data_IF_871412145149
#
_entry.id   IF_871412145149
#
_cell.length_a   1.000
_cell.length_b   1.000
_cell.length_c   1.000
_cell.angle_alpha   90.00
_cell.angle_beta   90.00
_cell.angle_gamma   90.00
#
_symmetry.space_group_name_H-M   'P 1'
#
loop_
_entity.id
_entity.type
_entity.pdbx_description
1 polymer ?
#
# COMPACT_ATOMS: atom_id res chain seq x y z
N UNK A 1 16.91 5.01 -20.87
CA UNK A 1 15.40 6.33 -20.88
C UNK A 1 14.40 5.01 -20.45
N UNK A 2 13.78 5.45 -19.75
CA UNK A 2 12.33 4.86 -19.32
C UNK A 2 10.96 5.36 -20.10
N UNK A 3 10.36 4.52 -20.82
CA UNK A 3 9.21 4.52 -21.64
C UNK A 3 8.22 4.70 -20.89
N UNK A 4 7.45 5.63 -20.54
CA UNK A 4 6.22 5.74 -20.18
C UNK A 4 4.83 5.57 -20.91
N UNK A 5 4.04 4.87 -20.59
CA UNK A 5 2.45 4.28 -21.91
C UNK A 5 1.53 5.19 -21.03
N UNK A 6 0.47 5.44 -21.39
CA UNK A 6 -0.26 6.03 -21.16
C UNK A 6 -1.61 5.42 -21.91
N UNK A 7 -2.71 4.46 -21.05
CA UNK A 7 -4.42 4.45 -21.75
C UNK A 7 -4.75 4.88 -21.19
N UNK A 8 -5.54 6.23 -22.22
CA UNK A 8 -6.83 6.89 -21.37
C UNK A 8 -8.32 6.66 -22.49
N UNK A 9 -9.24 6.28 -21.10
CA UNK A 9 -10.71 6.41 -22.08
C UNK A 9 -11.41 6.71 -20.87
N UNK A 10 -12.20 7.94 -21.74
CA UNK A 10 -13.02 8.49 -20.73
C UNK A 10 -14.77 8.34 -19.86
N UNK A 11 -15.10 6.94 -21.36
CA UNK A 11 -16.15 6.26 -20.89
C UNK A 11 -15.81 5.01 -19.78
N UNK A 12 -14.95 4.66 -19.52
CA UNK A 12 -14.26 3.70 -18.40
C UNK A 12 -14.75 3.95 -17.20
N UNK A 13 -15.69 3.09 -16.45
CA UNK A 13 -15.80 2.95 -14.80
C UNK A 13 -15.50 1.62 -14.26
N UNK A 14 -15.14 1.73 -12.94
CA UNK A 14 -14.63 0.57 -12.40
C UNK A 14 -15.91 -0.41 -12.10
N UNK A 15 -15.82 -1.16 -12.64
CA UNK A 15 -17.10 -2.45 -12.23
C UNK A 15 -17.75 -2.21 -10.62
N UNK A 16 -18.92 -2.84 -10.57
CA UNK A 16 -19.37 -2.71 -9.25
C UNK A 16 -18.63 -3.66 -8.48
N UNK A 17 -19.20 -3.26 -7.30
CA UNK A 17 -18.13 -3.42 -5.86
C UNK A 17 -17.51 -4.82 -5.42
N UNK A 18 -18.72 -5.46 -5.75
CA UNK A 18 -18.29 -6.99 -5.34
C UNK A 18 -18.62 -7.81 -6.23
N UNK A 19 -17.15 -7.94 -6.75
CA UNK A 19 -17.36 -9.16 -7.83
C UNK A 19 -15.55 -9.66 -7.72
N UNK A 20 -15.57 -10.72 -8.56
CA UNK A 20 -14.03 -10.91 -8.32
C UNK A 20 -12.56 -10.29 -9.39
N UNK A 21 -13.21 -9.36 -9.93
CA UNK A 21 -12.75 -8.03 -11.20
C UNK A 21 -11.87 -9.55 -12.57
N UNK A 22 -13.33 -10.61 -12.51
CA UNK A 22 -13.30 -11.63 -14.12
C UNK A 22 -13.33 -10.22 -14.78
N UNK A 23 -12.66 -10.80 -16.03
CA UNK A 23 -13.04 -10.18 -17.67
C UNK A 23 -14.55 -10.02 -17.87
N UNK A 24 -14.65 -9.08 -18.57
CA UNK A 24 -16.28 -9.59 -19.36
C UNK A 24 -16.32 -10.08 -20.32
N UNK A 25 -15.21 -10.39 -20.96
CA UNK A 25 -15.02 -11.06 -22.78
C UNK A 25 -13.84 -12.25 -22.57
N UNK A 26 -14.21 -13.72 -22.54
CA UNK A 26 -13.24 -14.51 -22.91
C UNK A 26 -12.15 -14.23 -23.93
N UNK A 27 -11.30 -13.69 -23.47
CA UNK A 27 -9.82 -13.57 -24.57
C UNK A 27 -9.19 -14.76 -24.78
N UNK A 28 -8.62 -14.94 -26.22
CA UNK A 28 -7.56 -15.81 -26.38
C UNK A 28 -6.34 -16.74 -25.15
N UNK A 29 -5.67 -15.98 -24.47
CA UNK A 29 -4.93 -15.72 -23.41
C UNK A 29 -5.06 -16.41 -22.28
N UNK A 30 -6.84 -16.14 -22.20
CA UNK A 30 -7.47 -15.75 -20.58
C UNK A 30 -7.57 -17.72 -20.22
N UNK A 31 -6.56 -17.87 -18.94
CA UNK A 31 -6.57 -19.36 -18.64
C UNK A 31 -8.41 -19.91 -18.09
N UNK A 32 -8.77 -19.34 -17.66
CA UNK A 32 -9.98 -19.66 -17.14
C UNK A 32 -11.50 -19.33 -18.06
N UNK A 33 -12.22 -20.05 -17.62
CA UNK A 33 -14.12 -20.17 -18.17
C UNK A 33 -14.84 -18.98 -17.40
N UNK A 34 -14.57 -18.76 -16.15
CA UNK A 34 -15.18 -18.11 -15.92
C UNK A 34 -15.48 -16.37 -15.80
N UNK A 35 -16.14 -15.59 -16.67
CA UNK A 35 -16.08 -14.56 -16.57
C UNK A 35 -17.38 -13.95 -15.80
N UNK A 36 -16.91 -11.86 -16.22
CA UNK A 36 -17.77 -11.48 -15.16
C UNK A 36 -19.20 -11.49 -15.75
N UNK A 37 -20.09 -11.23 -15.62
CA UNK A 37 -21.77 -11.05 -15.77
C UNK A 37 -21.79 -9.83 -16.04
N UNK A 38 -21.34 -8.94 -15.55
CA UNK A 38 -20.97 -7.09 -15.66
C UNK A 38 -20.24 -6.85 -16.87
N UNK A 39 -20.14 -5.33 -17.42
CA UNK A 39 -19.19 -4.90 -17.95
C UNK A 39 -17.87 -4.49 -16.88
N UNK A 40 -16.43 -5.33 -17.67
CA UNK A 40 -15.33 -4.73 -16.86
C UNK A 40 -14.28 -4.13 -17.78
N UNK A 41 -14.26 -3.00 -18.14
CA UNK A 41 -13.65 -2.86 -19.02
C UNK A 41 -12.30 -2.43 -18.67
N UNK A 42 -11.93 -2.43 -17.30
CA UNK A 42 -10.59 -2.28 -16.37
C UNK A 42 -9.77 -3.18 -17.36
N UNK A 43 -10.36 -4.48 -16.97
CA UNK A 43 -9.54 -6.06 -17.62
C UNK A 43 -9.28 -5.74 -18.82
N UNK A 44 -9.94 -5.07 -19.68
CA UNK A 44 -9.42 -4.53 -21.24
C UNK A 44 -8.76 -3.69 -21.41
N UNK A 45 -9.00 -2.78 -20.43
CA UNK A 45 -7.54 -1.73 -20.43
C UNK A 45 -6.67 -2.05 -20.07
N UNK A 46 -6.16 -2.72 -19.32
CA UNK A 46 -4.99 -3.71 -18.64
C UNK A 46 -4.60 -4.47 -19.89
N UNK A 47 -5.26 -5.06 -21.00
CA UNK A 47 -4.43 -5.89 -21.87
C UNK A 47 -4.43 -5.18 -22.88
N UNK A 48 -5.06 -3.93 -23.49
CA UNK A 48 -4.96 -2.61 -24.20
C UNK A 48 -3.17 -2.46 -23.99
N UNK A 49 -3.12 -1.70 -21.98
CA UNK A 49 -2.32 -0.89 -21.76
C UNK A 49 -0.29 -1.91 -22.52
N UNK A 50 -0.83 -3.43 -21.54
CA UNK A 50 0.20 -4.50 -22.14
C UNK A 50 0.71 -4.53 -23.69
N UNK A 51 -0.38 -4.53 -24.16
CA UNK A 51 -0.10 -4.76 -26.07
C UNK A 51 0.62 -3.11 -26.08
N UNK A 52 0.23 -1.97 -26.00
CA UNK A 52 0.96 -0.22 -26.29
C UNK A 52 2.04 -0.55 -25.85
N UNK A 53 2.49 -1.36 -24.79
CA UNK A 53 3.68 -1.93 -24.33
C UNK A 53 4.87 -2.54 -24.92
N UNK A 54 4.00 -2.94 -26.39
CA UNK A 54 5.02 -4.30 -26.98
C UNK A 54 4.81 -5.17 -26.44
N UNK A 55 4.68 -5.67 -25.24
CA UNK A 55 4.79 -6.59 -24.80
C UNK A 55 4.39 -8.41 -25.11
N UNK A 56 5.53 -9.09 -25.76
CA UNK A 56 4.93 -10.13 -26.42
C UNK A 56 4.01 -9.81 -27.67
N UNK A 57 4.62 -8.67 -28.25
CA UNK A 57 3.58 -8.50 -29.52
C UNK A 57 3.16 -9.38 -29.97
N UNK A 58 4.17 -10.51 -30.67
CA UNK A 58 3.87 -11.76 -31.72
C UNK A 58 2.86 -12.55 -31.54
N UNK A 59 2.59 -12.31 -30.01
CA UNK A 59 1.91 -13.68 -29.80
C UNK A 59 0.31 -12.82 -29.38
N UNK A 60 -0.02 -11.52 -29.69
CA UNK A 60 -1.10 -10.49 -29.19
C UNK A 60 -2.30 -11.17 -29.83
N UNK A 61 -3.60 -11.41 -29.11
CA UNK A 61 -4.69 -12.45 -29.61
C UNK A 61 -4.93 -13.79 -29.96
N UNK A 62 -3.75 -13.95 -29.41
CA UNK A 62 -3.63 -15.58 -29.56
C UNK A 62 -3.30 -16.16 -28.11
N UNK A 63 -3.98 -17.38 -27.91
CA UNK A 63 -3.61 -18.16 -26.57
C UNK A 63 -1.91 -18.52 -25.88
N UNK A 64 -1.03 -17.85 -26.56
CA UNK A 64 0.44 -17.93 -26.33
C UNK A 64 0.96 -16.72 -25.86
N UNK A 65 -0.21 -15.72 -26.11
CA UNK A 65 0.15 -14.29 -25.71
C UNK A 65 0.40 -14.17 -23.80
N UNK A 66 1.97 -13.67 -23.95
CA UNK A 66 2.38 -13.84 -22.57
C UNK A 66 3.14 -12.55 -22.06
N UNK A 67 2.32 -11.28 -21.70
CA UNK A 67 2.94 -10.05 -21.63
C UNK A 67 4.24 -9.91 -20.53
N UNK A 68 3.71 -11.18 -19.43
CA UNK A 68 5.12 -10.58 -18.70
C UNK A 68 5.78 -11.26 -18.59
N UNK A 69 5.99 -12.65 -19.32
CA UNK A 69 6.94 -13.84 -19.70
C UNK A 69 8.74 -13.31 -19.58
N UNK A 70 8.88 -12.09 -19.99
CA UNK A 70 10.05 -11.69 -19.98
C UNK A 70 10.51 -10.87 -18.84
N UNK A 71 9.82 -10.62 -17.64
CA UNK A 71 10.09 -10.56 -16.00
C UNK A 71 9.55 -11.22 -15.16
N UNK A 72 8.39 -11.99 -15.55
CA UNK A 72 8.09 -13.03 -14.57
C UNK A 72 8.50 -14.54 -14.86
N UNK A 73 9.45 -15.12 -14.60
CA UNK A 73 9.35 -16.62 -14.76
C UNK A 73 9.13 -18.02 -13.70
N UNK A 74 8.87 -18.55 -14.47
CA UNK A 74 8.64 -19.98 -13.57
C UNK A 74 9.84 -19.95 -12.38
N UNK A 75 8.65 -21.03 -11.21
CA UNK A 75 8.58 -20.90 -9.59
C UNK A 75 9.22 -18.99 -8.93
N UNK A 76 9.17 -18.01 -10.16
CA UNK A 76 9.62 -16.83 -8.97
C UNK A 76 8.21 -17.00 -7.99
N UNK A 77 8.83 -16.11 -7.10
CA UNK A 77 7.56 -15.42 -5.70
C UNK A 77 7.68 -13.73 -6.52
N UNK A 78 6.19 -13.21 -6.88
CA UNK A 78 5.97 -12.23 -7.25
C UNK A 78 5.27 -11.66 -6.23
N UNK A 79 5.50 -10.69 -5.86
CA UNK A 79 4.99 -9.61 -4.60
C UNK A 79 3.91 -8.53 -5.60
N UNK A 80 2.91 -8.79 -5.60
CA UNK A 80 1.87 -7.54 -5.87
C UNK A 80 1.41 -6.80 -4.90
N UNK A 81 1.91 -5.56 -5.52
CA UNK A 81 1.81 -4.01 -4.15
C UNK A 81 1.04 -2.83 -5.21
N UNK A 82 -0.72 -3.65 -4.21
CA UNK A 82 -1.63 -2.50 -4.25
C UNK A 82 -1.53 -1.45 -3.59
N UNK A 83 -2.01 -0.10 -3.40
CA UNK A 83 -2.80 0.48 -2.51
C UNK A 83 -3.64 0.16 -1.49
N UNK A 84 -3.73 0.11 -0.29
CA UNK A 84 -5.18 -0.45 0.68
C UNK A 84 -5.78 0.53 1.25
N UNK A 85 -4.56 1.90 1.31
CA UNK A 85 -5.02 2.45 2.04
C UNK A 85 -5.64 2.46 3.53
N UNK A 86 -7.35 2.43 3.03
CA UNK A 86 -7.92 2.25 4.44
C UNK A 86 -9.75 1.87 3.88
N UNK A 87 -10.24 1.36 4.81
CA UNK A 87 -11.23 0.90 4.43
C UNK A 87 -13.02 1.46 3.93
N UNK A 88 -12.63 2.58 4.67
CA UNK A 88 -13.50 3.70 4.35
C UNK A 88 -13.34 5.22 4.23
N UNK A 89 -14.36 6.02 3.50
CA UNK A 89 -13.93 7.32 3.18
C UNK A 89 -14.78 8.15 4.06
N UNK A 90 -14.54 8.43 5.49
CA UNK A 90 -14.97 9.14 6.02
C UNK A 90 -15.38 10.34 6.01
N UNK A 91 -14.64 11.24 4.36
CA UNK A 91 -15.56 12.90 4.14
C UNK A 91 -16.37 12.38 3.16
N UNK A 92 -16.19 11.60 2.47
CA UNK A 92 -17.08 11.13 1.02
C UNK A 92 -17.69 10.26 1.12
N UNK A 93 -18.90 9.79 1.28
CA UNK A 93 -20.19 8.84 0.51
C UNK A 93 -19.76 8.64 -0.37
N UNK A 94 -19.55 6.93 -0.40
CA UNK A 94 -19.06 6.43 -2.01
C UNK A 94 -18.03 6.73 -2.49
N UNK A 95 -17.08 7.23 -1.53
CA UNK A 95 -15.79 8.00 -1.86
C UNK A 95 -14.70 6.60 -2.25
N UNK A 96 -15.19 5.38 -1.39
CA UNK A 96 -13.78 4.65 -1.53
C UNK A 96 -12.91 4.00 -2.76
N UNK A 97 -13.67 3.87 -3.80
CA UNK A 97 -12.92 3.83 -5.00
C UNK A 97 -12.04 4.57 -5.27
N UNK A 98 -11.88 5.91 -5.19
CA UNK A 98 -10.73 6.64 -4.54
C UNK A 98 -9.27 6.47 -3.84
N UNK A 99 -9.54 5.59 -3.02
CA UNK A 99 -8.37 5.79 -2.11
C UNK A 99 -7.47 4.68 -2.20
N UNK A 100 -7.68 3.27 -2.75
CA UNK A 100 -6.95 2.17 -3.13
C UNK A 100 -7.66 2.29 -4.58
N UNK A 101 -6.64 0.62 -4.83
CA UNK A 101 -6.07 0.23 -6.00
C UNK A 101 -7.64 -0.30 -6.36
N UNK A 102 -8.51 -0.29 -7.16
CA UNK A 102 -9.20 -1.69 -7.45
C UNK A 102 -9.39 -2.99 -7.93
N UNK A 103 -9.84 -3.75 -7.27
CA UNK A 103 -9.39 -5.13 -7.18
C UNK A 103 -9.54 -5.40 -8.75
N UNK A 104 -10.28 -4.80 -9.86
CA UNK A 104 -10.45 -5.49 -10.82
C UNK A 104 -8.85 -5.11 -11.62
N UNK A 105 -8.34 -4.04 -11.73
CA UNK A 105 -6.64 -3.82 -11.78
C UNK A 105 -6.04 -4.84 -11.39
N UNK A 106 -6.25 -5.38 -9.98
CA UNK A 106 -5.36 -6.22 -9.36
C UNK A 106 -5.35 -7.82 -9.79
N UNK A 107 -6.62 -7.91 -10.25
CA UNK A 107 -6.73 -9.34 -10.98
C UNK A 107 -6.22 -9.63 -11.96
N UNK A 108 -6.66 -8.38 -12.96
CA UNK A 108 -5.93 -8.33 -14.43
C UNK A 108 -4.28 -8.66 -14.05
N UNK A 109 -3.70 -8.25 -13.24
CA UNK A 109 -2.44 -8.11 -13.49
C UNK A 109 -1.94 -9.36 -12.76
N UNK A 110 -2.74 -10.00 -12.22
CA UNK A 110 -2.82 -11.25 -11.41
C UNK A 110 -2.27 -12.31 -12.34
N UNK A 111 -3.96 -12.44 -13.21
CA UNK A 111 -3.69 -13.20 -13.71
C UNK A 111 -2.93 -13.31 -14.95
N UNK A 112 -2.26 -12.30 -15.45
CA UNK A 112 -0.75 -12.35 -16.34
C UNK A 112 0.37 -13.06 -15.45
N UNK A 113 0.31 -12.44 -14.30
CA UNK A 113 1.51 -12.73 -13.41
C UNK A 113 1.43 -14.08 -13.96
N UNK A 114 0.39 -15.08 -13.29
CA UNK A 114 -0.56 -16.44 -13.03
C UNK A 114 0.55 -17.13 -14.40
N UNK A 115 0.08 -16.84 -15.38
CA UNK A 115 0.38 -17.03 -17.15
C UNK A 115 1.23 -17.27 -17.14
N UNK A 116 2.57 -16.14 -16.48
CA UNK A 116 3.74 -16.35 -16.80
C UNK A 116 4.69 -17.31 -16.16
N UNK A 117 4.03 -17.16 -15.07
CA UNK A 117 4.67 -18.24 -13.85
C UNK A 117 4.44 -19.77 -14.43
N UNK A 118 3.24 -19.72 -15.21
CA UNK A 118 3.15 -21.88 -15.68
C UNK A 118 3.29 -22.32 -15.15
N UNK A 119 1.99 -22.01 -13.73
CA UNK A 119 1.26 -22.98 -13.00
C UNK A 119 2.86 -23.32 -11.45
N UNK A 120 3.95 -22.79 -11.67
CA UNK A 120 4.95 -22.58 -10.71
C UNK A 120 5.42 -21.61 -9.92
N UNK A 121 5.70 -20.99 -8.77
CA UNK A 121 5.69 -20.29 -7.76
C UNK A 121 4.79 -19.51 -6.98
N UNK A 122 4.27 -18.71 -6.95
CA UNK A 122 3.56 -17.95 -6.26
C UNK A 122 3.30 -16.32 -6.30
N UNK A 123 2.21 -15.78 -6.39
CA UNK A 123 1.83 -14.45 -5.71
C UNK A 123 1.57 -14.13 -4.46
N UNK A 124 1.99 -13.09 -4.20
CA UNK A 124 1.79 -12.66 -2.71
C UNK A 124 1.18 -11.52 -3.12
N UNK A 125 -0.13 -11.15 -2.84
CA UNK A 125 -0.87 -9.20 -2.97
C UNK A 125 -0.79 -8.78 -1.69
N UNK A 126 -0.04 -7.94 -1.48
CA UNK A 126 0.57 -7.22 0.11
C UNK A 126 0.54 -5.62 0.24
N UNK A 127 -0.14 -5.62 1.31
CA UNK A 127 -0.20 -3.90 2.10
C UNK A 127 -0.17 -3.55 3.36
N UNK A 128 0.80 -2.73 3.61
CA UNK A 128 0.25 -2.19 4.79
C UNK A 128 -0.11 -1.17 5.05
N UNK A 129 -1.60 -1.19 4.92
CA UNK A 129 -2.71 0.02 5.26
C UNK A 129 -2.82 0.93 6.38
N UNK A 130 -3.31 1.93 6.43
CA UNK A 130 -3.13 2.89 7.55
C UNK A 130 -3.56 1.69 8.57
N UNK A 131 -2.59 2.13 10.05
CA UNK A 131 -2.71 1.15 11.16
C UNK A 131 -4.61 0.99 11.85
N UNK A 132 -5.70 2.31 11.32
CA UNK A 132 -6.91 1.89 11.88
C UNK A 132 -7.87 1.58 10.74
N UNK A 133 -7.23 0.99 9.95
CA UNK A 133 -7.52 0.37 8.81
C UNK A 133 -8.40 -1.08 9.38
N UNK A 134 -9.75 -1.50 9.49
CA UNK A 134 -9.97 -2.83 9.47
C UNK A 134 -9.73 -3.50 8.00
N UNK A 135 -9.41 -4.71 8.37
CA UNK A 135 -9.04 -5.55 7.48
C UNK A 135 -10.01 -6.64 6.86
N UNK A 136 -10.39 -6.92 7.15
CA UNK A 136 -11.69 -7.81 7.25
C UNK A 136 -12.66 -7.01 6.35
N UNK A 137 -13.20 -5.72 7.29
CA UNK A 137 -13.73 -5.36 6.52
C UNK A 137 -13.37 -4.57 4.95
N UNK A 138 -12.29 -4.13 5.01
CA UNK A 138 -11.96 -4.02 4.15
C UNK A 138 -11.76 -5.06 2.47
N UNK A 139 -11.04 -6.13 2.64
CA UNK A 139 -11.09 -7.43 1.87
C UNK A 139 -12.65 -7.79 1.16
N UNK A 140 -13.41 -7.77 2.31
CA UNK A 140 -15.41 -7.77 2.00
C UNK A 140 -16.01 -6.78 1.34
N UNK A 141 -15.37 -5.76 1.03
CA UNK A 141 -16.19 -4.42 0.79
C UNK A 141 -15.56 -4.12 -0.54
N UNK A 142 -14.28 -4.58 -0.66
CA UNK A 142 -13.93 -4.02 -2.38
C UNK A 142 -13.23 -5.07 -2.69
N UNK A 143 -13.82 -6.19 -3.02
CA UNK A 143 -13.91 -6.94 -3.81
C UNK A 143 -12.84 -8.26 -3.94
N UNK A 144 -11.45 -7.90 -2.83
CA UNK A 144 -10.73 -8.48 -2.61
C UNK A 144 -10.58 -10.11 -2.24
N UNK A 145 -11.86 -10.32 -1.44
CA UNK A 145 -12.13 -11.39 -1.06
C UNK A 145 -12.33 -12.95 -1.75
N UNK A 146 -13.68 -12.18 -2.39
CA UNK A 146 -13.89 -12.54 -3.99
C UNK A 146 -12.95 -13.12 -5.14
N UNK A 147 -11.72 -12.21 -5.03
CA UNK A 147 -11.12 -12.51 -6.34
C UNK A 147 -10.09 -13.54 -4.98
N UNK A 148 -9.70 -13.60 -3.88
CA UNK A 148 -9.39 -14.76 -3.55
C UNK A 148 -9.56 -16.24 -3.61
N UNK A 149 -11.03 -16.44 -2.93
CA UNK A 149 -12.24 -17.26 -3.42
C UNK A 149 -12.21 -17.82 -4.72
N UNK A 150 -12.30 -17.09 -5.81
CA UNK A 150 -11.72 -17.22 -6.97
C UNK A 150 -10.88 -18.19 -7.45
N UNK A 151 -9.66 -17.42 -6.95
CA UNK A 151 -8.10 -18.18 -6.87
C UNK A 151 -8.04 -19.43 -6.66
N UNK A 152 -8.64 -19.31 -5.07
CA UNK A 152 -8.75 -21.01 -4.21
C UNK A 152 -9.36 -22.01 -5.06
N UNK A 153 -10.49 -21.65 -5.61
CA UNK A 153 -11.58 -22.52 -6.37
C UNK A 153 -10.67 -23.04 -7.53
N UNK A 154 -9.50 -22.19 -8.08
CA UNK A 154 -8.77 -22.65 -9.13
C UNK A 154 -7.36 -22.96 -9.02
N UNK A 155 -7.12 -23.13 -7.89
CA UNK A 155 -5.71 -23.78 -6.97
C UNK A 155 -4.75 -23.60 -7.29
N UNK A 156 -5.01 -22.06 -7.44
CA UNK A 156 -3.68 -21.14 -7.61
C UNK A 156 -2.79 -20.65 -6.07
N UNK A 157 -1.37 -20.36 -6.46
CA UNK A 157 -0.73 -20.06 -5.27
C UNK A 157 -0.93 -18.84 -5.31
N UNK A 158 -1.87 -18.15 -5.40
CA UNK A 158 -2.08 -16.72 -4.92
C UNK A 158 -2.53 -16.70 -3.13
N UNK A 159 -2.05 -15.44 -2.35
CA UNK A 159 -2.09 -14.73 -0.85
C UNK A 159 -2.38 -13.42 -1.00
N UNK A 160 -3.36 -13.12 0.00
CA UNK A 160 -3.38 -11.70 0.19
C UNK A 160 -2.93 -11.17 1.50
N UNK A 161 -2.11 -10.94 1.75
CA UNK A 161 -1.56 -10.21 3.20
C UNK A 161 -1.19 -8.66 3.73
N UNK A 162 -1.69 -8.71 5.08
CA UNK A 162 -1.95 -7.89 5.42
C UNK A 162 -0.33 -7.59 6.16
N UNK A 163 0.23 -6.48 5.68
CA UNK A 163 1.92 -6.05 5.92
C UNK A 163 1.77 -5.41 7.49
N UNK A 164 1.14 -5.06 8.11
CA UNK A 164 1.20 -4.52 9.72
C UNK A 164 1.67 -5.52 10.98
N UNK A 165 2.47 -4.60 11.23
CA UNK A 165 3.07 -5.47 12.88
C UNK A 165 1.90 -5.07 13.90
N UNK A 166 1.22 -4.25 13.47
CA UNK A 166 -0.13 -3.24 14.89
C UNK A 166 -1.27 -2.94 13.92
N UNK A 167 -2.37 -3.40 14.42
CA UNK A 167 -3.79 -2.88 14.43
C UNK A 167 -3.89 -1.66 15.49
N UNK A 168 -4.54 -0.24 14.76
CA UNK A 168 -4.75 0.29 15.65
C UNK A 168 -6.45 0.26 16.16
N UNK A 169 -6.88 0.67 17.12
CA UNK A 169 -8.52 1.04 17.32
C UNK A 169 -8.67 1.99 17.89
N UNK A 170 -9.64 2.76 17.65
CA UNK A 170 -10.00 3.94 18.51
C UNK A 170 -10.62 3.49 20.15
N UNK A 171 -10.30 3.80 21.36
CA UNK A 171 -11.29 3.85 22.49
C UNK A 171 -11.47 5.02 22.89
N UNK A 172 -12.88 5.45 22.37
CA UNK A 172 -13.29 6.80 22.63
C UNK A 172 -11.85 7.73 21.74
N UNK A 173 -11.56 9.05 22.61
CA UNK A 173 -10.56 9.14 22.27
C UNK A 173 -9.03 9.33 22.01
N UNK A 174 -8.86 8.09 22.29
CA UNK A 174 -7.30 7.66 22.05
C UNK A 174 -7.30 6.43 21.09
N UNK A 175 -6.07 6.31 20.57
CA UNK A 175 -5.58 4.95 19.76
C UNK A 175 -4.92 3.78 20.48
N UNK A 176 -5.71 3.05 20.35
CA UNK A 176 -4.48 1.84 21.27
C UNK A 176 -3.99 0.61 20.15
N UNK A 177 -3.18 0.25 20.12
CA UNK A 177 -2.37 -0.33 19.33
C UNK A 177 -2.26 -2.13 19.77
N UNK A 178 -2.53 -2.66 18.69
CA UNK A 178 -2.87 -4.00 18.93
C UNK A 178 -1.60 -5.49 18.20
N UNK A 179 -0.84 -5.80 18.62
CA UNK A 179 0.01 -6.43 17.94
C UNK A 179 -0.78 -7.50 17.21
N UNK A 180 -0.22 -8.11 15.96
CA UNK A 180 -0.56 -8.62 15.01
C UNK A 180 0.54 -9.88 14.75
N UNK A 181 -0.01 -11.49 15.18
CA UNK A 181 0.42 -12.28 14.78
C UNK A 181 1.58 -12.26 13.07
N UNK A 182 2.29 -12.00 12.88
CA UNK A 182 2.60 -12.23 11.41
C UNK A 182 3.21 -13.55 10.58
N UNK A 183 2.75 -13.67 9.51
CA UNK A 183 3.28 -14.78 9.02
C UNK A 183 4.29 -14.95 8.23
N UNK A 184 4.84 -13.48 8.33
CA UNK A 184 6.72 -13.02 7.86
C UNK A 184 7.32 -12.64 8.86
N UNK A 185 8.50 -12.34 8.37
CA UNK A 185 9.49 -11.26 9.18
C UNK A 185 9.17 -10.05 9.02
N UNK A 186 9.16 -8.80 10.26
CA UNK A 186 9.48 -7.63 10.03
C UNK A 186 11.18 -7.88 10.31
N UNK A 187 12.02 -7.02 8.94
CA UNK A 187 13.81 -6.70 8.45
C UNK A 187 13.75 -5.30 9.10
N UNK A 188 14.75 -5.03 9.96
CA UNK A 188 15.24 -3.78 10.27
C UNK A 188 16.08 -3.28 9.47
N UNK A 189 16.09 -2.32 8.16
CA UNK A 189 16.89 -2.00 7.67
C UNK A 189 17.58 -0.43 7.41
N UNK A 190 19.16 -0.19 8.08
CA UNK A 190 19.56 0.85 8.11
C UNK A 190 20.18 1.37 6.79
N UNK A 191 19.18 2.34 6.32
CA UNK A 191 19.83 2.86 5.37
C UNK A 191 21.02 4.46 5.22
N UNK A 192 21.30 4.34 6.65
CA UNK A 192 22.63 5.37 7.21
C UNK A 192 22.68 6.24 6.47
N UNK A 193 23.90 6.61 5.57
CA UNK A 193 24.13 7.48 4.76
C UNK A 193 23.24 8.17 3.79
N UNK A 194 22.76 6.23 3.16
CA UNK A 194 21.91 6.68 2.04
C UNK A 194 20.70 6.70 1.91
N UNK A 195 20.37 7.12 2.97
CA UNK A 195 18.86 7.87 3.32
C UNK A 195 18.81 9.08 2.88
N UNK A 196 17.43 9.35 2.31
CA UNK A 196 17.19 10.87 2.28
C UNK A 196 17.31 11.60 3.08
N UNK A 197 17.08 11.65 4.37
CA UNK A 197 17.17 11.97 6.18
C UNK A 197 18.96 12.43 6.50
N UNK A 198 19.80 11.53 5.36
CA UNK A 198 20.77 11.60 6.18
C UNK A 198 21.61 13.03 6.17
N UNK A 199 21.40 13.97 5.47
CA UNK A 199 21.33 15.42 5.10
C UNK A 199 20.86 16.67 6.42
N UNK A 200 20.18 15.76 7.07
CA UNK A 200 19.06 16.36 8.31
C UNK A 200 20.54 16.12 9.75
N UNK A 201 20.46 17.56 10.31
CA UNK A 201 21.05 17.24 11.51
C UNK A 201 20.45 16.42 12.70
N UNK A 202 20.79 15.91 13.79
CA UNK A 202 20.11 15.10 14.61
C UNK A 202 18.58 15.61 15.40
N UNK A 203 19.15 16.99 15.89
CA UNK A 203 18.15 17.86 16.36
C UNK A 203 16.82 18.20 15.22
N UNK A 204 17.07 18.31 13.77
CA UNK A 204 16.05 18.44 12.91
C UNK A 204 15.49 17.04 12.44
N UNK A 205 15.66 15.80 12.91
CA UNK A 205 15.55 14.59 13.12
C UNK A 205 14.59 14.45 14.28
N UNK A 206 14.93 14.69 15.50
CA UNK A 206 14.10 14.55 16.21
C UNK A 206 12.77 15.31 16.21
N UNK A 207 12.75 16.21 15.24
CA UNK A 207 11.63 16.70 14.58
C UNK A 207 10.65 15.67 14.01
N UNK A 208 10.83 14.40 13.33
CA UNK A 208 10.74 13.78 12.74
C UNK A 208 9.11 13.30 13.71
N UNK A 209 8.12 12.62 12.89
CA UNK A 209 6.51 12.67 13.62
C UNK A 209 5.86 11.84 12.37
N UNK A 210 5.08 10.84 13.39
CA UNK A 210 3.84 10.30 12.08
C UNK A 210 2.58 10.37 13.33
N UNK A 211 1.53 10.63 13.19
CA UNK A 211 0.22 10.73 13.94
C UNK A 211 -0.14 9.79 14.86
N UNK A 212 -0.93 9.80 15.95
CA UNK A 212 -0.94 8.71 17.02
C UNK A 212 0.22 7.90 17.47
N UNK A 213 1.71 8.33 17.13
CA UNK A 213 2.70 7.72 17.72
C UNK A 213 3.50 8.58 18.58
N UNK A 214 4.17 7.51 19.50
CA UNK A 214 5.34 8.07 20.17
C UNK A 214 6.71 8.12 19.60
N UNK A 215 6.93 9.60 19.62
CA UNK A 215 8.02 10.34 19.02
C UNK A 215 9.29 10.05 19.52
N UNK A 216 9.37 9.55 20.39
CA UNK A 216 10.47 8.84 21.49
C UNK A 216 11.09 7.91 20.73
N UNK A 217 10.27 6.69 20.14
CA UNK A 217 10.70 5.88 18.89
C UNK A 217 10.93 6.41 17.98
N UNK A 218 10.30 7.00 17.14
CA UNK A 218 10.76 7.63 15.83
C UNK A 218 12.23 8.23 15.86
N UNK A 219 12.65 8.66 17.15
CA UNK A 219 13.79 9.64 16.94
C UNK A 219 15.07 8.35 17.49
N UNK A 220 14.39 7.32 17.98
CA UNK A 220 15.93 6.66 18.26
C UNK A 220 16.00 5.71 16.80
N UNK A 221 15.17 5.60 15.94
CA UNK A 221 15.41 5.34 14.61
C UNK A 221 15.86 6.06 13.78
N UNK A 222 16.02 7.41 13.97
CA UNK A 222 16.31 8.07 12.90
C UNK A 222 17.35 9.47 13.31
N UNK A 223 18.17 8.90 14.33
CA UNK A 223 19.39 9.98 14.65
C UNK A 223 20.58 9.21 14.90
N UNK A 224 21.39 9.69 15.41
CA UNK A 224 22.61 9.06 15.70
C UNK A 224 23.57 8.69 14.37
N UNK A 225 23.28 8.89 13.16
CA UNK A 225 23.64 8.51 11.62
C UNK A 225 22.73 7.69 11.69
N UNK A 226 21.97 7.02 12.26
CA UNK A 226 20.50 5.93 12.06
C UNK A 226 19.53 6.46 11.40
N UNK A 227 19.42 5.74 9.83
CA UNK A 227 18.20 5.41 9.07
C UNK A 227 17.18 4.46 9.01
N UNK A 228 16.58 4.01 10.19
CA UNK A 228 16.14 2.35 10.10
C UNK A 228 14.85 2.71 9.59
N UNK A 229 14.22 1.76 8.58
CA UNK A 229 13.24 1.40 7.95
C UNK A 229 12.62 -0.26 8.70
N UNK A 230 11.74 -0.77 8.99
CA UNK A 230 11.01 -2.22 9.00
C UNK A 230 10.37 -2.48 8.39
N UNK A 231 10.78 -3.36 7.50
CA UNK A 231 10.66 -3.51 5.80
C UNK A 231 9.92 -4.99 6.01
N UNK A 232 8.84 -5.50 5.33
CA UNK A 232 8.56 -6.67 5.46
C UNK A 232 9.70 -7.88 4.84
N UNK A 233 9.70 -9.28 5.33
CA UNK A 233 10.71 -10.04 4.42
C UNK A 233 10.11 -10.71 3.37
N UNK A 234 8.84 -10.66 2.67
CA UNK A 234 8.03 -10.71 1.35
C UNK A 234 8.45 -9.55 0.87
N UNK A 235 8.53 -8.31 1.02
CA UNK A 235 9.00 -7.57 0.10
C UNK A 235 10.64 -7.01 -0.72
N UNK A 236 11.28 -8.40 0.82
CA UNK A 236 12.84 -8.32 0.61
C UNK A 236 12.98 -9.44 -0.53
N UNK A 237 12.64 -10.42 0.14
CA UNK A 237 12.69 -11.72 -0.76
C UNK A 237 12.04 -12.05 -2.09
N UNK A 238 10.91 -11.58 -2.35
CA UNK A 238 10.32 -11.34 -3.74
C UNK A 238 11.38 -11.35 -4.80
N UNK A 239 10.95 -12.21 -5.76
CA UNK A 239 11.97 -12.05 -6.80
C UNK A 239 11.68 -10.84 -8.09
N UNK A 240 10.25 -10.39 -8.11
CA UNK A 240 9.67 -9.17 -8.50
C UNK A 240 8.94 -9.03 -7.90
N UNK A 241 8.79 -7.39 -7.74
CA UNK A 241 7.59 -6.60 -7.19
C UNK A 241 6.71 -5.95 -8.30
N UNK A 242 5.48 -6.14 -8.72
CA UNK A 242 4.52 -5.34 -9.15
C UNK A 242 4.03 -4.59 -8.76
N UNK A 243 4.42 -3.20 -8.59
CA UNK A 243 3.81 -2.10 -7.81
C UNK A 243 2.30 -1.29 -8.63
N UNK A 244 1.11 -1.55 -7.94
CA UNK A 244 -0.04 -1.13 -8.45
C UNK A 244 -0.71 -0.02 -8.07
N UNK A 245 0.08 1.33 -8.05
CA UNK A 245 -0.22 2.74 -7.41
C UNK A 245 -1.44 3.13 -7.29
N UNK A 246 -3.08 3.58 -6.93
CA UNK A 246 -3.41 4.55 -6.81
C UNK A 246 -3.01 6.01 -6.96
N UNK A 247 -2.71 6.41 -8.12
CA UNK A 247 -2.87 8.11 -8.38
C UNK A 247 -4.03 8.95 -8.06
N UNK A 248 -3.36 9.33 -6.44
CA UNK A 248 -4.58 10.85 -5.85
C UNK A 248 -4.20 11.88 -5.30
N UNK A 249 -4.54 12.90 -5.15
CA UNK A 249 -4.41 13.83 -4.29
C UNK A 249 -3.60 13.49 -2.70
N UNK A 250 -2.76 14.07 -2.08
CA UNK A 250 -2.65 13.87 -0.54
C UNK A 250 -2.18 14.99 -0.17
N UNK A 251 -2.53 15.14 0.97
CA UNK A 251 -2.50 16.35 1.96
C UNK A 251 -1.28 17.02 2.48
N UNK A 252 -0.26 15.96 2.35
CA UNK A 252 1.41 16.43 2.93
C UNK A 252 1.96 16.72 1.61
N UNK A 253 2.18 15.45 0.76
CA UNK A 253 2.85 14.74 -0.27
C UNK A 253 2.62 15.72 -1.76
N UNK A 254 1.43 16.37 -1.50
CA UNK A 254 1.03 16.87 -2.94
C UNK A 254 0.28 15.85 -3.80
N UNK A 255 0.83 14.62 -3.86
CA UNK A 255 0.10 13.54 -4.64
C UNK A 255 0.42 12.35 -4.33
N UNK A 256 0.36 11.18 -4.45
CA UNK A 256 0.90 9.33 -4.30
C UNK A 256 0.81 9.34 -6.00
N UNK A 257 1.44 8.61 -6.03
CA UNK A 257 1.89 7.66 -7.31
C UNK A 257 3.07 6.43 -6.67
N UNK A 258 4.06 5.74 -7.47
CA UNK A 258 4.40 4.58 -7.87
C UNK A 258 5.38 4.54 -6.25
N UNK A 259 5.88 5.66 -6.33
CA UNK A 259 7.28 5.52 -4.89
C UNK A 259 6.47 5.99 -3.93
N UNK A 260 5.92 6.62 -3.96
CA UNK A 260 4.86 6.74 -2.23
C UNK A 260 3.87 5.31 -1.89
N UNK A 261 3.28 4.16 -3.25
CA UNK A 261 3.18 3.24 -2.80
C UNK A 261 3.56 2.18 -2.25
N UNK A 262 5.33 1.91 -2.34
CA UNK A 262 6.28 1.45 -1.74
C UNK A 262 6.26 1.44 -0.17
N UNK A 263 6.29 2.78 0.28
CA UNK A 263 6.09 2.86 1.60
C UNK A 263 5.18 2.10 2.46
N UNK A 264 3.77 1.08 1.80
CA UNK A 264 3.21 0.22 2.26
C UNK A 264 4.15 -1.09 2.27
N UNK A 265 5.32 -1.38 2.15
CA UNK A 265 6.00 -2.53 1.99
C UNK A 265 6.44 -2.00 3.88
N UNK A 266 6.59 -1.28 4.84
CA UNK A 266 6.73 -0.86 5.77
C UNK A 266 5.86 -1.78 7.31
N UNK A 267 6.67 -2.29 7.79
CA UNK A 267 5.26 -3.35 8.32
C UNK A 267 5.05 -2.33 9.88
N UNK A 268 6.41 -1.85 10.52
CA UNK A 268 6.19 -0.83 11.84
C UNK A 268 6.06 0.43 11.24
N UNK A 269 5.33 1.79 11.42
CA UNK A 269 4.91 2.84 11.45
C UNK A 269 5.81 3.30 11.87
N UNK A 270 6.10 3.17 13.12
CA UNK A 270 7.11 3.61 14.52
C UNK A 270 8.80 3.75 13.69
N UNK A 271 8.87 3.30 12.49
CA UNK A 271 10.20 3.50 11.66
C UNK A 271 9.99 4.24 10.23
N UNK A 272 8.83 4.71 10.24
CA UNK A 272 7.84 5.95 9.04
C UNK A 272 8.24 7.02 9.43
N UNK A 273 8.81 8.31 9.02
CA UNK A 273 8.53 9.34 8.74
C UNK A 273 7.39 10.01 8.01
N UNK A 274 6.29 10.79 8.64
CA UNK A 274 5.31 11.02 8.06
C UNK A 274 5.31 12.58 7.71
N UNK A 275 5.81 13.51 8.76
CA UNK A 275 6.07 14.73 8.74
C UNK A 275 7.23 14.77 9.43
N UNK A 276 7.30 16.19 9.51
CA UNK A 276 8.72 17.30 10.68
C UNK A 276 7.96 18.28 10.86
N UNK A 277 7.82 18.22 12.79
CA UNK A 277 7.23 18.85 13.28
C UNK A 277 7.91 20.84 12.52
N UNK A 278 6.86 21.63 13.03
CA UNK A 278 7.52 23.09 12.83
C UNK A 278 7.03 24.07 11.23
N UNK A 279 7.96 24.46 10.75
CA UNK A 279 7.28 24.89 9.51
C UNK A 279 8.63 25.12 8.33
N UNK A 280 8.36 25.57 7.38
CA UNK A 280 9.76 25.73 6.44
C UNK A 280 11.00 26.59 6.69
N UNK A 281 10.61 27.40 7.60
CA UNK A 281 11.43 28.13 8.17
C UNK A 281 11.99 27.43 9.68
N UNK A 282 11.93 26.82 9.62
CA UNK A 282 12.07 25.70 10.70
C UNK A 282 12.54 24.36 10.36
N UNK A 283 12.94 24.42 9.04
CA UNK A 283 12.81 23.33 8.07
C UNK A 283 11.93 21.47 8.47
N UNK A 284 10.41 22.25 9.38
CA UNK A 284 9.67 21.61 8.98
C UNK A 284 8.91 21.84 8.04
N UNK A 285 7.74 20.91 7.59
CA UNK A 285 7.23 21.05 6.98
C UNK A 285 5.49 20.11 7.06
N UNK A 286 5.07 20.50 8.24
CA UNK A 286 3.87 20.49 8.96
C UNK A 286 2.53 21.37 9.23
N UNK A 287 3.17 22.52 9.57
CA UNK A 287 2.64 23.48 8.85
C UNK A 287 3.28 24.68 8.22
N UNK A 288 1.94 25.71 7.19
CA UNK A 288 2.32 27.08 6.69
C UNK A 288 2.89 27.96 7.28
N UNK A 289 1.95 27.92 8.46
CA UNK A 289 2.90 29.20 10.05
C UNK A 289 2.73 28.58 11.28
N UNK A 290 2.91 28.64 11.75
CA UNK A 290 2.70 27.85 13.32
C UNK A 290 2.22 29.47 14.24
N UNK A 291 1.65 29.34 15.00
CA UNK A 291 1.04 29.76 16.28
C UNK A 291 1.37 29.12 17.27
N UNK A 292 1.54 30.12 18.28
CA UNK A 292 1.55 29.49 19.42
C UNK A 292 0.70 28.57 20.18
N UNK A 293 -0.72 28.57 19.87
CA UNK A 293 -1.65 27.15 20.18
C UNK A 293 -0.99 25.75 19.55
N UNK A 294 -0.41 26.43 18.45
CA UNK A 294 -0.05 25.03 17.17
C UNK A 294 1.55 24.12 17.92
N UNK A 295 2.26 24.93 18.76
CA UNK A 295 2.85 24.32 19.78
C UNK A 295 2.44 23.96 20.61
N UNK A 296 1.45 24.49 21.15
CA UNK A 296 1.08 23.56 22.36
C UNK A 296 0.13 22.32 22.30
N UNK A 297 -0.57 22.75 21.19
CA UNK A 297 -1.51 21.31 20.60
C UNK A 297 -0.26 20.41 20.26
N UNK A 298 0.86 20.75 19.51
CA UNK A 298 1.66 19.73 19.37
C UNK A 298 2.28 18.86 20.22
N UNK A 299 2.66 19.49 21.33
CA UNK A 299 3.31 19.00 22.69
C UNK A 299 2.27 18.28 23.27
N UNK A 300 1.46 18.59 23.45
CA UNK A 300 0.07 18.00 24.20
C UNK A 300 -0.48 16.67 23.31
N UNK A 301 -0.45 16.46 21.80
CA UNK A 301 -0.40 15.16 20.86
C UNK A 301 0.93 14.40 21.23
N UNK A 302 1.86 14.68 21.07
CA UNK A 302 3.34 14.43 21.76
C UNK A 302 3.19 13.48 23.08
N UNK A 303 2.87 14.27 23.84
CA UNK A 303 1.81 13.76 25.64
C UNK A 303 1.19 12.97 25.47
N UNK A 304 -0.08 12.82 24.99
CA UNK A 304 -0.62 12.06 24.96
C UNK A 304 -0.20 10.32 24.24
N UNK A 305 0.27 10.52 23.45
CA UNK A 305 0.98 9.87 22.52
C UNK A 305 2.02 8.97 23.64
N UNK A 306 2.87 9.74 24.11
CA UNK A 306 3.65 8.51 25.25
C UNK A 306 2.83 8.29 26.16
N UNK A 307 1.95 8.93 26.88
CA UNK A 307 0.58 8.24 27.64
C UNK A 307 -0.06 6.91 27.02
N UNK A 308 -0.23 6.91 25.75
CA UNK A 308 -0.90 5.92 25.30
C UNK A 308 0.20 4.27 25.34
N UNK A 309 1.43 4.65 24.67
CA UNK A 309 2.96 3.89 24.42
C UNK A 309 3.04 3.67 25.80
N UNK A 310 3.18 4.25 27.10
CA UNK A 310 3.25 4.02 28.74
C UNK A 310 2.07 3.16 29.02
N UNK A 311 0.97 2.72 28.25
CA UNK A 311 -0.29 2.10 28.87
C UNK A 311 -0.88 3.02 29.69
N UNK A 312 -0.60 4.40 29.71
CA UNK A 312 -1.33 5.08 31.24
C UNK A 312 -2.68 5.78 30.21
N UNK A 313 -3.34 4.77 29.87
CA UNK A 313 -4.87 5.22 29.60
C UNK A 313 -5.74 6.35 29.75
N UNK A 314 -5.94 6.38 31.31
CA UNK A 314 -6.13 7.44 31.76
C UNK A 314 -5.59 8.63 31.72
N UNK A 315 -4.68 8.92 31.87
CA UNK A 315 -3.92 10.45 31.52
C UNK A 315 -4.00 10.48 30.39
N UNK A 316 -3.82 9.90 29.18
CA UNK A 316 -4.08 9.79 27.57
C UNK A 316 -5.47 10.27 27.57
N UNK A 317 -6.26 9.98 27.68
CA UNK A 317 -7.70 10.80 27.98
C UNK A 317 -7.81 11.94 28.49
N UNK A 318 -7.32 12.11 29.33
CA UNK A 318 -7.18 13.45 30.05
C UNK A 318 -6.39 14.39 29.23
N UNK A 319 -4.83 14.37 28.15
CA UNK A 319 -4.36 15.40 27.89
C UNK A 319 -5.31 15.73 26.50
N UNK A 320 -6.29 15.07 25.88
CA UNK A 320 -7.00 14.85 24.84
C UNK A 320 -8.17 15.98 25.22
#
# INVERSE_FOLDING_TARGET
>A
MSDVFVYRDMGIEYPDTICAGSPSTLYPEYSYYEISTGQNDIYDSIRKTFHMMGLDKEHYGSNKWNPLGKYVYPNDVVLVKPNMVIHQNTIKENGEKSLYTNVAIVRAVTDYILKALGGSGQVIIADAPVQSSDWDIFCSTSGYKEMMEFYERNNERVSLVDLRHYQARYQGKIVIREEKKMPYKSVVVNLGRDSAFASLSDIQNKGLRITDYDNRIMESHHTGGKHEYAISSIALEADVIINLPKIKTHRLAGMTGAMKNIVGVNTDKDYLPHYRKGTSSDIGDQHKQVYFSDKIKDSLIDLMNRYVEDKKYNFARFVK
#
